data_IF_124198603674
#
_entry.id   IF_124198603674
#
_cell.length_a   1.000
_cell.length_b   1.000
_cell.length_c   1.000
_cell.angle_alpha   90.00
_cell.angle_beta   90.00
_cell.angle_gamma   90.00
#
_symmetry.space_group_name_H-M   'P 1'
#
loop_
_entity.id
_entity.type
_entity.pdbx_description
1 polymer ?
#
# COMPACT_ATOMS: atom_id res chain seq x y z
N UNK A 1 -17.10 7.58 -8.87
CA UNK A 1 -17.59 7.31 -7.55
C UNK A 1 -15.70 6.45 -7.48
N UNK A 2 -14.99 6.58 -6.27
CA UNK A 2 -13.62 6.31 -6.18
C UNK A 2 -14.68 5.21 -4.95
N UNK A 3 -13.92 3.99 -5.02
CA UNK A 3 -14.28 2.85 -4.03
C UNK A 3 -13.18 2.62 -3.56
N UNK A 4 -13.33 2.67 -1.94
CA UNK A 4 -11.73 2.16 -0.91
C UNK A 4 -12.23 0.97 -0.50
N UNK A 5 -11.59 -0.44 -0.30
CA UNK A 5 -11.83 -1.23 0.15
C UNK A 5 -10.67 -1.29 1.18
N UNK A 6 -10.72 -1.71 2.78
CA UNK A 6 -9.66 -1.88 3.67
C UNK A 6 -10.04 -3.45 4.15
N UNK A 7 -8.68 -4.14 4.31
CA UNK A 7 -8.79 -5.26 4.71
C UNK A 7 -7.54 -5.41 5.86
N UNK A 8 -8.16 -6.09 6.76
CA UNK A 8 -6.81 -6.57 8.41
C UNK A 8 -6.89 -8.12 8.64
N UNK A 9 -6.10 -8.28 8.22
CA UNK A 9 -6.01 -10.09 8.40
C UNK A 9 -4.71 -10.36 9.61
N UNK A 10 -4.31 -11.39 10.08
CA UNK A 10 -3.14 -11.77 10.79
C UNK A 10 -2.92 -13.13 9.74
N UNK A 11 -1.34 -12.69 9.66
CA UNK A 11 -0.32 -13.25 8.56
C UNK A 11 1.06 -13.93 8.95
N UNK A 12 0.89 -15.03 9.63
CA UNK A 12 2.54 -15.47 10.30
C UNK A 12 2.34 -14.60 11.50
N UNK A 13 3.51 -13.76 11.50
CA UNK A 13 4.35 -12.92 12.52
C UNK A 13 3.91 -10.98 11.81
N UNK A 14 3.12 -11.17 11.09
CA UNK A 14 2.75 -10.00 10.87
C UNK A 14 0.99 -9.64 10.77
N UNK A 15 0.10 -8.45 10.62
CA UNK A 15 -0.77 -7.94 10.81
C UNK A 15 -0.93 -7.58 9.34
N UNK A 16 -1.25 -8.12 8.27
CA UNK A 16 -1.21 -7.37 6.79
C UNK A 16 -2.38 -6.88 6.73
N UNK A 17 -2.19 -5.56 6.05
CA UNK A 17 -2.69 -4.36 6.09
C UNK A 17 -3.19 -4.59 4.57
N UNK A 18 -4.59 -4.44 3.69
CA UNK A 18 -4.84 -4.62 2.45
C UNK A 18 -5.64 -3.37 1.81
N UNK A 19 -5.47 -2.54 1.25
CA UNK A 19 -6.09 -1.05 0.98
C UNK A 19 -5.71 -1.17 -0.43
N UNK A 20 -7.45 -1.00 -0.87
CA UNK A 20 -7.70 -0.91 -2.28
C UNK A 20 -8.08 0.08 -3.02
N UNK A 21 -8.13 0.62 -4.03
CA UNK A 21 -9.30 1.87 -4.49
C UNK A 21 -9.47 1.65 -6.00
N UNK A 22 -10.33 1.54 -6.74
CA UNK A 22 -10.59 1.96 -8.30
C UNK A 22 -9.92 3.03 -8.42
N UNK A 23 -8.97 3.09 -10.07
CA UNK A 23 -8.76 4.61 -10.07
C UNK A 23 -9.27 4.22 -11.80
N UNK A 24 -9.62 5.41 -12.89
CA UNK A 24 -9.75 5.40 -13.78
C UNK A 24 -8.69 5.01 -14.75
N UNK A 25 -8.13 4.39 -15.45
CA UNK A 25 -7.25 3.97 -16.12
C UNK A 25 -6.31 4.84 -17.44
N UNK A 26 -7.90 5.62 -18.12
CA UNK A 26 -8.43 6.68 -19.14
C UNK A 26 -7.75 7.87 -18.68
N UNK A 27 -7.97 8.00 -17.11
CA UNK A 27 -7.60 9.63 -16.48
C UNK A 27 -5.69 9.81 -16.59
N UNK A 28 -6.21 10.90 -16.75
CA UNK A 28 -4.68 11.37 -17.28
C UNK A 28 -3.93 11.20 -15.65
N UNK A 29 -3.06 10.39 -15.92
CA UNK A 29 -2.48 10.22 -14.59
C UNK A 29 -1.92 11.63 -14.15
N UNK A 30 -2.37 12.15 -12.88
CA UNK A 30 -1.57 12.91 -11.98
C UNK A 30 -0.22 12.49 -11.99
N UNK A 31 0.91 13.27 -12.34
CA UNK A 31 1.94 13.25 -12.30
C UNK A 31 2.72 13.17 -10.86
N UNK A 32 2.26 12.56 -9.48
CA UNK A 32 2.61 12.50 -8.54
C UNK A 32 3.62 11.40 -8.60
N UNK A 33 5.20 12.23 -7.85
CA UNK A 33 6.38 11.27 -8.35
C UNK A 33 6.20 10.12 -7.36
N UNK A 34 5.20 9.62 -6.68
CA UNK A 34 5.13 8.30 -5.82
C UNK A 34 5.86 8.79 -5.01
N UNK A 35 5.95 10.11 -4.84
CA UNK A 35 6.91 10.44 -3.14
C UNK A 35 5.90 9.71 -2.03
N UNK A 36 4.48 9.64 -1.93
CA UNK A 36 3.56 9.44 -1.14
C UNK A 36 3.85 7.99 -0.29
N UNK A 37 3.91 7.25 -1.24
CA UNK A 37 4.53 5.32 -0.75
C UNK A 37 5.46 5.58 -0.62
N UNK A 38 6.81 5.90 -1.12
CA UNK A 38 8.40 6.28 -0.75
C UNK A 38 7.70 6.44 0.72
N UNK A 39 7.37 7.50 1.27
CA UNK A 39 7.76 8.49 2.63
C UNK A 39 7.27 6.95 3.44
N UNK A 40 6.23 6.90 3.41
CA UNK A 40 5.87 5.68 4.08
C UNK A 40 6.76 4.04 4.55
N UNK A 41 6.66 4.22 3.11
CA UNK A 41 8.03 2.66 3.06
C UNK A 41 9.39 2.84 4.03
N UNK A 42 9.48 4.20 3.77
CA UNK A 42 11.11 4.64 4.73
C UNK A 42 10.46 5.42 5.82
N UNK A 43 9.68 5.00 6.49
CA UNK A 43 8.83 5.27 7.68
C UNK A 43 8.97 4.14 7.93
N UNK A 44 7.83 3.44 7.55
CA UNK A 44 8.14 1.67 8.32
C UNK A 44 9.78 1.14 8.08
N UNK A 45 10.31 1.68 7.39
CA UNK A 45 11.69 0.62 7.44
C UNK A 45 12.35 1.56 8.87
N UNK A 46 12.43 2.82 9.33
CA UNK A 46 12.92 3.21 10.26
C UNK A 46 12.07 2.86 11.75
N UNK A 47 10.65 2.66 11.82
CA UNK A 47 10.02 2.11 13.24
C UNK A 47 10.33 0.83 12.90
N UNK A 48 10.80 -0.09 12.36
CA UNK A 48 10.69 -1.59 12.63
C UNK A 48 12.13 -2.00 12.01
N UNK A 49 12.91 -0.82 11.62
CA UNK A 49 14.35 -1.66 11.25
C UNK A 49 14.21 -2.60 10.40
N UNK A 50 13.38 -2.52 9.40
CA UNK A 50 12.87 -3.69 8.48
C UNK A 50 12.59 -3.07 7.03
N UNK A 51 13.04 -3.73 5.92
CA UNK A 51 12.77 -3.54 4.86
C UNK A 51 11.38 -4.18 4.17
N UNK A 52 10.88 -4.33 3.13
CA UNK A 52 10.25 -4.89 2.41
C UNK A 52 8.46 -5.12 3.12
N UNK A 53 8.59 -4.08 3.85
CA UNK A 53 7.00 -4.04 4.82
C UNK A 53 6.50 -3.67 4.07
N UNK A 54 6.20 -2.53 2.73
CA UNK A 54 4.93 -1.92 2.22
C UNK A 54 5.52 -3.09 0.59
N UNK A 55 4.59 -3.11 -0.61
CA UNK A 55 3.93 -3.73 -1.23
C UNK A 55 3.00 -2.23 -2.18
N UNK A 56 2.84 -1.98 -3.38
CA UNK A 56 2.29 -2.17 -4.13
C UNK A 56 1.94 -2.14 -5.39
N UNK A 57 0.48 -2.21 -6.34
CA UNK A 57 1.14 -2.48 -7.58
C UNK A 57 -0.68 -1.69 -8.33
N UNK A 58 -0.57 -1.58 -9.78
CA UNK A 58 -1.37 -0.67 -10.55
C UNK A 58 -2.08 -1.79 -11.33
N UNK A 59 -3.22 -2.62 -11.29
CA UNK A 59 -3.49 -3.26 -12.32
C UNK A 59 -5.09 -3.56 -12.66
N UNK A 60 -5.85 -3.81 -13.70
CA UNK A 60 -6.88 -3.52 -14.07
C UNK A 60 -8.08 -2.37 -13.33
N UNK A 61 -7.49 -0.94 -13.75
CA UNK A 61 -7.58 0.22 -12.75
C UNK A 61 -8.54 -0.23 -11.57
N UNK A 62 -7.71 -1.05 -10.84
CA UNK A 62 -7.30 -1.13 -9.40
C UNK A 62 -6.15 -0.85 -8.41
N UNK A 63 -5.97 -0.10 -8.06
CA UNK A 63 -4.90 0.18 -6.93
C UNK A 63 -4.76 -0.48 -5.93
N UNK A 64 -3.66 -1.32 -6.02
CA UNK A 64 -3.23 -1.92 -4.64
C UNK A 64 -2.27 -1.52 -3.46
N UNK A 65 -2.39 -1.64 -2.53
CA UNK A 65 -1.81 -1.11 -1.13
C UNK A 65 -1.21 -2.08 -0.33
N UNK A 66 -0.39 -3.16 0.05
CA UNK A 66 -0.49 -4.27 0.66
C UNK A 66 1.20 -3.71 1.94
N UNK A 67 0.19 -3.08 3.47
CA UNK A 67 1.33 -3.60 4.64
C UNK A 67 1.65 -4.42 5.44
N UNK A 68 2.81 -4.65 6.00
CA UNK A 68 2.79 -5.73 6.60
C UNK A 68 3.63 -5.15 8.26
N UNK A 69 2.79 -4.78 9.09
CA UNK A 69 3.49 -5.24 10.43
C UNK A 69 3.19 -5.65 11.29
N UNK A 70 4.94 -6.21 11.47
CA UNK A 70 5.42 -6.72 12.65
C UNK A 70 4.58 -6.69 13.88
N UNK A 71 4.09 -7.97 14.18
CA UNK A 71 3.37 -8.04 15.43
C UNK A 71 4.13 -8.55 17.26
N UNK A 72 5.05 -8.82 16.71
CA UNK A 72 6.29 -9.09 17.62
C UNK A 72 7.13 -7.93 18.03
#
# INVERSE_FOLDING_TARGET
PVNINFKCEELDEYMKLTITNNYDDKAVPHKGEGIGITNIQSRLRMIYNQDNLLKFSKNNGIFTVIIFIPVQ
#
